data_IF_747362414521
#
_entry.id   IF_747362414521
#
_cell.length_a   1.000
_cell.length_b   1.000
_cell.length_c   1.000
_cell.angle_alpha   90.00
_cell.angle_beta   90.00
_cell.angle_gamma   90.00
#
_symmetry.space_group_name_H-M   'P 1'
#
loop_
_entity.id
_entity.type
_entity.pdbx_description
1 polymer ?
#
# COMPACT_ATOMS: atom_id res chain seq x y z
N UNK A 1 -0.10 16.42 3.05
CA UNK A 1 -0.50 15.14 1.56
C UNK A 1 0.16 14.91 0.80
N UNK A 2 0.36 15.63 0.19
CA UNK A 2 1.38 15.36 -1.61
C UNK A 2 2.83 14.48 -1.01
N UNK A 3 3.19 15.06 0.42
CA UNK A 3 4.70 14.77 0.74
C UNK A 3 4.78 13.38 1.21
N UNK A 4 3.64 12.70 1.98
CA UNK A 4 3.11 11.75 2.55
C UNK A 4 2.90 10.74 1.54
N UNK A 5 1.97 11.53 0.12
CA UNK A 5 2.22 10.07 -0.29
C UNK A 5 3.28 9.86 -1.48
N UNK A 6 3.93 10.30 -1.82
CA UNK A 6 5.25 10.46 -2.23
C UNK A 6 6.30 9.66 -1.65
N UNK A 7 6.38 9.74 -0.45
CA UNK A 7 7.06 8.94 0.62
C UNK A 7 6.74 7.53 0.67
N UNK A 8 5.58 7.26 0.21
CA UNK A 8 4.23 5.62 0.36
C UNK A 8 4.90 5.38 -0.93
N UNK A 9 4.36 6.40 -1.67
CA UNK A 9 4.94 5.86 -3.21
C UNK A 9 6.04 5.22 -3.72
N UNK A 10 7.27 6.29 -3.28
CA UNK A 10 8.44 5.49 -3.54
C UNK A 10 8.85 4.37 -2.45
N UNK A 11 8.33 4.27 -1.21
CA UNK A 11 8.52 3.06 -0.33
C UNK A 11 7.79 1.88 -0.69
N UNK A 12 6.89 2.07 -1.72
CA UNK A 12 5.90 1.02 -2.30
C UNK A 12 6.24 0.31 -3.50
N UNK A 13 7.12 1.28 -4.21
CA UNK A 13 7.89 1.21 -5.48
C UNK A 13 9.00 -0.06 -5.12
N UNK A 14 10.07 0.58 -4.63
CA UNK A 14 10.99 -0.17 -3.61
C UNK A 14 10.72 -1.65 -3.27
N UNK A 15 10.01 -2.02 -2.45
CA UNK A 15 9.39 -2.69 -2.08
C UNK A 15 8.92 -3.82 -3.09
N UNK A 16 7.73 -3.44 -4.29
CA UNK A 16 7.79 -3.71 -5.58
C UNK A 16 8.76 -4.36 -6.01
N UNK A 17 9.68 -3.47 -6.55
CA UNK A 17 10.57 -4.00 -7.43
C UNK A 17 11.53 -4.94 -6.95
N UNK A 18 11.70 -5.01 -6.01
CA UNK A 18 12.77 -5.47 -5.07
C UNK A 18 12.10 -7.24 -4.64
N UNK A 19 10.43 -7.51 -5.03
CA UNK A 19 9.73 -8.93 -4.66
C UNK A 19 9.35 -8.76 -3.52
N UNK A 20 9.17 -7.63 -2.36
CA UNK A 20 8.81 -7.99 -1.09
C UNK A 20 7.49 -7.64 -1.05
N UNK A 21 6.68 -7.70 -1.82
CA UNK A 21 5.07 -7.84 -1.85
C UNK A 21 4.38 -9.51 -1.97
N UNK A 22 3.26 -9.57 -1.46
CA UNK A 22 2.55 -10.31 -1.36
C UNK A 22 1.35 -10.39 -1.15
N UNK A 23 0.38 -11.30 -1.91
CA UNK A 23 -1.35 -11.06 -1.69
C UNK A 23 -1.34 -11.07 -0.14
N UNK A 24 -2.52 -9.90 0.11
CA UNK A 24 -2.90 -10.11 1.91
C UNK A 24 -4.51 -10.82 1.55
N UNK A 25 -4.36 -12.30 1.50
CA UNK A 25 -4.97 -13.23 1.60
C UNK A 25 -4.73 -14.60 2.65
N UNK A 26 -5.08 -14.99 3.63
CA UNK A 26 -4.45 -16.23 3.84
C UNK A 26 -4.61 -17.39 3.22
N UNK A 27 -5.78 -17.24 2.50
CA UNK A 27 -6.12 -18.42 1.45
C UNK A 27 -5.19 -18.61 0.20
N UNK A 28 -4.73 -17.44 -0.47
CA UNK A 28 -4.06 -17.44 -1.26
C UNK A 28 -2.37 -17.59 -1.15
N UNK A 29 -1.77 -17.21 -0.25
CA UNK A 29 -0.98 -17.53 0.78
C UNK A 29 -0.49 -19.02 0.77
N UNK A 30 -1.52 -20.01 1.21
CA UNK A 30 -1.09 -21.18 0.98
C UNK A 30 -1.31 -22.19 -0.37
N UNK A 31 -2.06 -21.20 -1.07
CA UNK A 31 -2.39 -21.45 -2.59
C UNK A 31 -1.02 -22.28 -3.04
N UNK A 32 -1.21 -23.57 -4.03
CA UNK A 32 -0.22 -24.06 -4.78
C UNK A 32 0.27 -23.07 -5.87
N UNK A 33 -0.27 -22.07 -6.54
CA UNK A 33 -0.34 -21.18 -7.14
C UNK A 33 0.48 -20.10 -7.15
N UNK A 34 0.15 -19.66 -5.63
CA UNK A 34 1.65 -18.56 -5.09
C UNK A 34 2.56 -19.37 -4.65
N UNK A 35 2.76 -20.39 -3.89
CA UNK A 35 3.67 -21.17 -3.30
C UNK A 35 4.70 -21.96 -4.87
N UNK A 36 4.00 -22.02 -5.56
CA UNK A 36 4.98 -22.40 -7.11
C UNK A 36 6.19 -21.21 -7.88
N UNK A 37 5.77 -19.66 -7.09
CA UNK A 37 6.13 -18.49 -7.44
C UNK A 37 7.27 -17.97 -6.59
N UNK A 38 7.25 -18.60 -5.46
CA UNK A 38 8.13 -18.29 -4.21
C UNK A 38 9.76 -18.26 -4.65
N UNK A 39 10.28 -19.06 -5.17
CA UNK A 39 11.16 -18.89 -6.11
C UNK A 39 11.82 -18.28 -7.48
N UNK A 40 10.84 -17.02 -7.96
CA UNK A 40 10.79 -16.06 -8.81
C UNK A 40 11.27 -14.87 -8.18
N UNK A 41 12.34 -14.24 -8.68
CA UNK A 41 12.86 -12.87 -8.13
C UNK A 41 11.73 -11.63 -7.55
N UNK A 42 10.41 -12.09 -8.37
CA UNK A 42 9.63 -11.15 -8.09
C UNK A 42 8.20 -11.85 -7.79
N UNK A 43 7.32 -12.75 -6.73
CA UNK A 43 6.99 -13.63 -6.39
C UNK A 43 5.80 -13.17 -6.99
N UNK A 44 5.15 -11.97 -6.24
CA UNK A 44 3.99 -11.20 -6.46
C UNK A 44 3.68 -10.80 -8.21
N UNK A 45 4.46 -9.99 -8.82
CA UNK A 45 4.52 -9.99 -10.34
C UNK A 45 4.33 -11.53 -11.04
N UNK A 46 5.13 -12.16 -10.88
CA UNK A 46 5.17 -13.21 -11.45
C UNK A 46 4.01 -13.98 -11.59
N UNK A 47 3.69 -14.09 -10.32
CA UNK A 47 1.82 -14.81 -9.73
C UNK A 47 0.75 -14.00 -10.45
N UNK A 48 0.65 -12.64 -10.58
CA UNK A 48 -0.07 -11.75 -11.45
C UNK A 48 -0.16 -11.48 -12.28
N UNK A 49 0.93 -12.47 -12.93
CA UNK A 49 0.81 -12.31 -14.48
C UNK A 49 0.08 -12.86 -15.54
N UNK A 50 -0.23 -12.41 -16.77
CA UNK A 50 -1.29 -12.60 -17.51
C UNK A 50 -1.41 -14.02 -17.71
N UNK A 51 -2.35 -15.14 -17.56
CA UNK A 51 -2.18 -16.56 -17.98
C UNK A 51 -1.70 -17.51 -16.43
N UNK A 52 -1.33 -16.82 -15.20
CA UNK A 52 -0.77 -16.93 -13.61
C UNK A 52 -2.09 -16.87 -13.27
N UNK A 53 -1.98 -17.98 -11.82
CA UNK A 53 -3.03 -17.87 -11.20
C UNK A 53 -3.34 -17.04 -10.25
N UNK A 54 -2.98 -15.81 -10.42
CA UNK A 54 -3.41 -14.75 -9.48
C UNK A 54 -3.51 -13.35 -10.91
N UNK A 55 -3.92 -13.98 -12.35
CA UNK A 55 -3.87 -12.89 -12.82
C UNK A 55 -5.57 -12.30 -12.81
N UNK A 56 -6.40 -12.76 -12.20
CA UNK A 56 -7.86 -12.31 -11.77
C UNK A 56 -7.68 -11.06 -10.35
N UNK A 57 -6.62 -11.56 -9.78
CA UNK A 57 -6.59 -10.55 -8.62
C UNK A 57 -6.04 -8.97 -8.56
N UNK A 58 -6.29 -8.42 -7.60
CA UNK A 58 -6.28 -6.84 -8.12
C UNK A 58 -4.91 -6.41 -8.68
N UNK A 59 -4.43 -6.05 -9.66
CA UNK A 59 -3.11 -5.27 -10.45
C UNK A 59 -2.56 -4.30 -9.25
N UNK A 60 -1.34 -4.13 -8.90
CA UNK A 60 -0.56 -3.57 -7.72
C UNK A 60 -0.08 -2.37 -8.90
N UNK A 61 -0.91 -1.29 -8.43
CA UNK A 61 0.22 0.13 -8.31
C UNK A 61 0.14 1.02 -7.79
N UNK A 62 1.28 1.32 -7.53
CA UNK A 62 1.96 1.98 -6.54
C UNK A 62 1.74 3.07 -5.73
N UNK A 63 0.93 3.77 -7.13
CA UNK A 63 0.28 5.17 -6.53
C UNK A 63 -0.97 5.14 -6.17
N UNK A 64 -1.90 4.39 -6.36
CA UNK A 64 -3.09 3.93 -5.68
C UNK A 64 -2.68 3.35 -4.45
N UNK A 65 -1.57 3.05 -4.19
CA UNK A 65 -1.44 2.00 -3.31
C UNK A 65 -1.04 3.06 -2.06
N UNK A 66 0.06 3.99 -2.70
CA UNK A 66 0.54 4.92 -1.71
C UNK A 66 -0.55 5.79 -0.98
N UNK A 67 -1.89 6.42 -2.14
CA UNK A 67 -3.00 6.95 -1.60
C UNK A 67 -3.77 6.08 -0.69
N UNK A 68 -3.94 4.95 -1.19
CA UNK A 68 -4.85 4.18 -0.04
C UNK A 68 -4.51 4.20 1.42
N UNK A 69 -2.95 4.36 1.37
CA UNK A 69 -2.23 4.58 2.83
C UNK A 69 -2.57 5.60 3.64
N UNK A 70 -2.42 6.96 2.90
CA UNK A 70 -2.33 7.91 3.51
C UNK A 70 -2.98 9.25 3.18
N UNK A 71 -4.25 8.42 2.50
CA UNK A 71 -5.52 9.31 2.89
C UNK A 71 -6.65 8.44 3.17
N UNK A 72 -6.90 8.59 4.20
CA UNK A 72 -7.58 7.74 5.26
C UNK A 72 -9.15 7.58 4.99
N UNK A 73 -9.89 8.28 4.21
CA UNK A 73 -10.84 7.89 3.69
C UNK A 73 -11.47 7.40 2.34
N UNK A 74 -10.01 7.03 1.72
CA UNK A 74 -10.16 6.77 0.21
C UNK A 74 -9.58 5.08 0.55
N UNK A 75 -10.35 4.48 -0.41
CA UNK A 75 -10.41 2.82 -0.55
C UNK A 75 -10.55 2.38 -1.86
N UNK A 76 -9.23 1.98 -2.48
CA UNK A 76 -9.56 1.83 -3.44
C UNK A 76 -9.38 0.25 -3.78
N UNK A 77 -8.81 -0.18 -2.72
CA UNK A 77 -8.49 -1.58 -2.27
C UNK A 77 -7.18 -2.49 -2.78
N UNK A 78 -6.21 -1.34 -3.10
CA UNK A 78 -4.83 -1.45 -2.77
C UNK A 78 -4.09 -1.74 -2.08
N UNK A 79 -4.08 -1.38 -0.90
CA UNK A 79 -4.17 -1.75 0.23
C UNK A 79 -4.49 -3.37 1.23
N UNK A 80 -5.58 -3.27 0.63
CA UNK A 80 -6.63 -4.60 1.09
C UNK A 80 -6.01 -5.61 0.21
N UNK A 81 -5.16 -5.49 -1.51
CA UNK A 81 -4.93 -6.51 -1.87
C UNK A 81 -3.49 -7.23 -1.65
N UNK A 82 -3.03 -6.19 -1.69
CA UNK A 82 -1.20 -5.75 -1.27
C UNK A 82 -0.51 -5.38 -0.39
N UNK A 83 0.53 -6.72 0.46
CA UNK A 83 0.74 -6.37 1.62
C UNK A 83 2.57 -6.36 1.68
N UNK A 84 3.39 -5.62 2.11
CA UNK A 84 4.22 -5.50 2.38
C UNK A 84 5.03 -6.76 2.74
N UNK A 85 5.71 -7.84 3.03
CA UNK A 85 5.98 -9.06 3.39
C UNK A 85 7.37 -8.76 4.34
N UNK A 86 7.21 -8.96 5.40
CA UNK A 86 8.54 -8.81 6.30
C UNK A 86 9.41 -10.08 6.37
N UNK A 87 9.22 -11.01 5.50
CA UNK A 87 10.26 -12.34 5.56
C UNK A 87 10.82 -12.11 4.51
N UNK A 88 10.34 -11.61 3.20
CA UNK A 88 11.35 -11.28 1.96
C UNK A 88 12.48 -10.53 1.78
N UNK A 89 12.47 -9.67 2.19
CA UNK A 89 13.67 -8.43 2.05
C UNK A 89 13.67 -7.35 3.10
N UNK A 90 14.60 -6.25 2.83
CA UNK A 90 14.61 -5.30 3.80
C UNK A 90 13.64 -4.47 3.66
N UNK A 91 13.52 -4.04 2.28
CA UNK A 91 12.01 -2.82 1.96
C UNK A 91 10.82 -3.23 2.43
N UNK A 92 10.62 -4.91 2.02
CA UNK A 92 9.37 -5.17 2.59
C UNK A 92 9.27 -4.82 4.28
N UNK A 93 10.10 -5.19 4.77
CA UNK A 93 10.25 -5.30 6.29
C UNK A 93 10.53 -3.30 6.78
N UNK A 94 11.22 -2.61 5.84
CA UNK A 94 10.98 -1.48 6.17
C UNK A 94 9.55 -0.37 5.50
N UNK A 95 9.20 -1.20 4.68
CA UNK A 95 8.03 -1.00 4.38
C UNK A 95 6.53 -1.02 5.37
N UNK A 96 6.96 -2.26 6.03
CA UNK A 96 5.53 -2.81 6.75
C UNK A 96 5.92 -2.01 8.08
N UNK A 97 6.75 -1.42 8.75
CA UNK A 97 7.22 -0.79 9.85
C UNK A 97 6.76 0.87 9.03
N UNK A 98 6.77 1.79 7.96
CA UNK A 98 6.68 2.72 7.69
C UNK A 98 5.09 3.29 7.80
N UNK A 99 4.96 1.53 7.04
CA UNK A 99 3.16 1.91 6.62
C UNK A 99 2.07 2.31 7.79
N UNK A 100 2.54 2.39 9.52
CA UNK A 100 1.61 2.28 10.24
C UNK A 100 1.93 4.52 10.59
N UNK A 101 3.03 4.18 10.47
CA UNK A 101 3.63 5.93 10.67
C UNK A 101 2.81 6.60 9.75
N UNK A 102 2.82 6.44 8.69
CA UNK A 102 2.53 7.02 7.76
C UNK A 102 1.40 6.98 7.43
N UNK A 103 0.31 6.23 8.07
CA UNK A 103 -1.39 5.87 8.11
C UNK A 103 -1.63 7.02 9.15
N UNK A 104 -0.95 6.84 10.02
CA UNK A 104 -1.28 7.90 11.52
C UNK A 104 -0.81 9.35 11.09
N UNK A 105 0.29 9.84 10.35
CA UNK A 105 0.20 10.73 9.67
C UNK A 105 -0.61 11.07 8.73
N UNK A 106 -0.99 10.18 7.31
CA UNK A 106 -2.42 10.64 7.23
C UNK A 106 -3.62 11.05 7.82
N UNK A 107 -3.37 10.22 8.83
CA UNK A 107 -4.71 10.80 9.63
C UNK A 107 -4.62 12.15 10.34
N UNK A 108 -3.40 12.55 10.83
CA UNK A 108 -2.96 13.79 11.62
C UNK A 108 -3.41 14.98 10.49
N UNK A 109 -3.08 14.94 9.24
CA UNK A 109 -2.87 15.70 8.29
C UNK A 109 -3.95 15.81 7.91
N UNK A 110 -5.27 14.57 8.07
CA UNK A 110 -6.47 15.32 7.37
C UNK A 110 -7.42 15.53 8.01
N UNK A 111 -6.77 15.47 9.48
CA UNK A 111 -8.12 16.19 10.82
C UNK A 111 -7.24 17.69 10.89
N UNK A 112 -6.11 18.17 10.75
CA UNK A 112 -5.95 19.55 10.80
C UNK A 112 -6.14 20.21 9.45
N UNK A 113 -6.22 19.70 8.45
CA UNK A 113 -6.84 19.76 7.01
C UNK A 113 -8.64 20.19 7.35
N UNK A 114 -9.61 19.63 7.59
CA UNK A 114 -10.88 19.66 8.40
C UNK A 114 -10.76 20.92 8.76
N UNK A 115 -9.70 20.87 10.52
CA UNK A 115 -9.77 21.88 11.70
C UNK A 115 -9.48 23.18 10.71
N UNK A 116 -8.74 23.46 9.90
CA UNK A 116 -8.44 24.68 9.43
C UNK A 116 -9.55 25.09 8.31
N UNK A 117 -10.12 24.37 7.97
CA UNK A 117 -11.44 24.90 6.96
C UNK A 117 -12.39 24.99 8.27
N UNK A 118 -12.70 24.12 9.27
CA UNK A 118 -13.61 24.90 9.95
C UNK A 118 -13.52 26.23 10.73
N UNK A 119 -12.46 26.71 11.08
CA UNK A 119 -11.84 27.92 12.07
C UNK A 119 -12.10 28.72 11.10
N UNK A 120 -11.98 28.54 9.41
CA UNK A 120 -11.60 29.79 8.13
C UNK A 120 -13.57 29.91 8.37
N UNK A 121 -14.19 29.06 8.58
CA UNK A 121 -15.90 29.69 8.62
C UNK A 121 -16.79 30.04 10.14
N UNK A 122 -15.55 30.06 11.05
CA UNK A 122 -16.07 30.35 11.93
C UNK A 122 -15.70 31.77 12.16
N UNK A 123 -14.14 32.43 11.74
CA UNK A 123 -13.87 33.44 11.65
C UNK A 123 -14.73 34.31 10.54
N UNK A 124 -15.34 34.01 9.45
CA UNK A 124 -15.86 34.95 8.49
C UNK A 124 -17.62 35.41 9.15
N UNK A 125 -17.91 34.55 10.05
CA UNK A 125 -19.21 34.99 10.97
C UNK A 125 -19.51 35.89 12.15
N UNK A 126 -18.23 36.38 12.57
CA UNK A 126 -17.49 37.58 13.34
C UNK A 126 -17.09 38.90 13.01
#
# INVERSE_FOLDING_TARGET
>A
MIVLWTISTLLAHLAWINGDFAPNSDVMLVSDGWLAQLETPNPAEAWSSKGAAGQDWESFNRYAWGLDLVVPILDIGQTDAWQPSRDRGPDGYRLWWARWLLQGMGWLVSALGVAAITGIMQKDRD
#
